data_IF_862532944941
#
_entry.id   IF_862532944941
#
_cell.length_a   1.000
_cell.length_b   1.000
_cell.length_c   1.000
_cell.angle_alpha   90.00
_cell.angle_beta   90.00
_cell.angle_gamma   90.00
#
_symmetry.space_group_name_H-M   'P 1'
#
loop_
_entity.id
_entity.type
_entity.pdbx_description
1 polymer ?
#
# COMPACT_ATOMS: atom_id res chain seq x y z
N UNK A 1 -4.66 21.21 -4.82
CA UNK A 1 -3.92 20.24 -4.90
C UNK A 1 -3.80 19.14 -4.18
N UNK A 2 -3.94 18.08 -4.35
CA UNK A 2 -3.83 17.49 -3.15
C UNK A 2 -2.57 17.34 -2.51
N UNK A 3 -3.09 16.91 -1.18
CA UNK A 3 -1.59 16.91 0.14
C UNK A 3 -1.01 15.58 -0.11
N UNK A 4 0.30 16.19 0.15
CA UNK A 4 1.37 14.83 0.42
C UNK A 4 1.52 14.50 1.52
N UNK A 5 1.01 13.38 1.89
CA UNK A 5 0.62 12.68 2.83
C UNK A 5 1.99 12.81 4.18
N UNK A 6 3.03 13.25 3.84
CA UNK A 6 3.99 13.15 4.74
C UNK A 6 3.83 14.50 5.04
N UNK A 7 3.27 15.76 5.09
CA UNK A 7 2.79 16.76 5.64
C UNK A 7 1.21 16.90 5.90
N UNK A 8 0.51 15.77 5.75
CA UNK A 8 -1.06 16.30 5.84
C UNK A 8 -1.19 16.46 7.04
N UNK A 9 -1.83 17.27 7.96
CA UNK A 9 -2.38 17.79 9.27
C UNK A 9 -2.88 16.33 9.96
N UNK A 10 -3.67 15.03 9.36
CA UNK A 10 -3.80 14.47 10.35
C UNK A 10 -3.69 12.81 10.12
N UNK A 11 -2.23 13.42 9.35
CA UNK A 11 -1.65 11.93 9.08
C UNK A 11 -1.11 11.38 10.26
N UNK A 12 -0.81 9.91 10.52
CA UNK A 12 -0.34 9.77 11.70
C UNK A 12 1.36 9.69 11.98
N UNK A 13 1.59 10.30 12.94
CA UNK A 13 3.49 10.58 13.38
C UNK A 13 3.93 9.02 13.19
N UNK A 14 4.89 8.84 12.30
CA UNK A 14 5.72 7.95 11.29
C UNK A 14 6.40 7.36 13.11
N UNK A 15 6.82 7.97 13.62
CA UNK A 15 7.56 7.77 14.60
C UNK A 15 6.96 6.60 15.50
N UNK A 16 5.39 6.90 15.65
CA UNK A 16 4.35 6.20 16.61
C UNK A 16 3.94 4.72 15.71
N UNK A 17 4.42 4.52 14.59
CA UNK A 17 4.07 3.38 13.96
C UNK A 17 5.44 2.78 13.66
N UNK A 18 6.36 2.80 14.50
CA UNK A 18 7.37 2.12 14.77
C UNK A 18 7.37 0.53 14.54
N UNK A 19 6.15 -0.13 15.35
CA UNK A 19 6.06 -1.39 15.59
C UNK A 19 4.64 -1.85 15.29
N UNK A 20 4.70 -1.44 13.48
CA UNK A 20 3.98 -2.27 13.02
C UNK A 20 4.62 -2.75 12.38
N UNK A 21 4.09 -4.09 11.61
CA UNK A 21 4.38 -5.46 10.90
C UNK A 21 3.30 -5.19 9.56
N UNK A 22 4.28 -5.14 8.50
CA UNK A 22 3.78 -5.46 7.31
C UNK A 22 4.20 -6.64 6.80
N UNK A 23 3.39 -7.63 6.19
CA UNK A 23 3.35 -8.81 5.98
C UNK A 23 2.36 -9.59 4.89
N UNK A 24 2.85 -9.61 3.97
CA UNK A 24 2.48 -10.35 2.55
C UNK A 24 1.64 -10.87 2.65
N UNK A 25 0.35 -10.62 2.28
CA UNK A 25 -0.74 -12.17 2.36
C UNK A 25 -0.39 -12.98 0.74
N UNK A 26 -0.51 -14.39 1.77
CA UNK A 26 0.45 -15.34 0.50
C UNK A 26 -0.69 -15.34 -0.71
N UNK A 27 -0.27 -15.60 -2.01
CA UNK A 27 -1.37 -16.01 -2.99
C UNK A 27 -2.05 -17.19 -2.98
N UNK A 28 -1.92 -18.04 -2.33
CA UNK A 28 -2.95 -19.54 -1.61
C UNK A 28 -3.56 -19.21 -1.01
N UNK A 29 -3.81 -17.92 0.00
CA UNK A 29 -4.88 -17.20 0.49
C UNK A 29 -5.78 -16.53 -0.05
N UNK A 30 -5.14 -15.99 -0.91
CA UNK A 30 -5.58 -15.19 -1.74
C UNK A 30 -7.07 -16.03 -2.86
N UNK A 31 -6.37 -16.82 -3.34
CA UNK A 31 -6.93 -17.94 -4.24
C UNK A 31 -7.78 -18.50 -3.41
N UNK A 32 -7.73 -19.39 -2.54
CA UNK A 32 -8.45 -19.98 -1.23
C UNK A 32 -9.95 -19.03 -0.57
N UNK A 33 -9.81 -17.66 -0.59
CA UNK A 33 -10.75 -16.94 -0.07
C UNK A 33 -11.63 -16.41 -1.23
N UNK A 34 -11.36 -15.99 -2.21
CA UNK A 34 -11.80 -16.03 -3.51
C UNK A 34 -12.44 -17.47 -3.86
N UNK A 35 -12.13 -18.36 -3.73
CA UNK A 35 -12.72 -19.92 -4.23
C UNK A 35 -13.76 -20.39 -2.80
N UNK A 36 -13.69 -20.16 -2.06
CA UNK A 36 -14.96 -19.77 -1.03
C UNK A 36 -16.53 -19.17 -1.02
N UNK A 37 -16.00 -18.09 -1.89
CA UNK A 37 -17.34 -17.13 -2.69
C UNK A 37 -16.74 -15.95 -1.81
N UNK A 38 -15.73 -15.58 -1.23
CA UNK A 38 -15.44 -14.32 -0.85
C UNK A 38 -14.64 -13.32 -1.59
N UNK A 39 -15.24 -12.11 -1.87
CA UNK A 39 -14.69 -11.05 -2.75
C UNK A 39 -14.24 -10.35 -1.64
N UNK A 40 -12.98 -9.51 -2.37
CA UNK A 40 -12.23 -8.49 -1.46
C UNK A 40 -12.90 -7.25 -1.93
N UNK A 41 -13.38 -6.66 -1.01
CA UNK A 41 -13.76 -4.93 -1.36
C UNK A 41 -12.77 -3.94 -0.96
N UNK A 42 -12.76 -2.84 -1.28
CA UNK A 42 -11.30 -2.03 -1.84
C UNK A 42 -11.97 -0.85 -1.50
N UNK A 43 -11.24 0.11 -0.41
CA UNK A 43 -11.17 1.57 -0.54
C UNK A 43 -10.23 2.35 -1.18
N UNK A 44 -10.48 2.52 -2.28
CA UNK A 44 -9.03 3.53 -3.28
C UNK A 44 -8.74 4.78 -2.17
N UNK A 45 -7.72 4.61 -1.20
CA UNK A 45 -7.50 6.05 -0.88
C UNK A 45 -7.10 7.26 -1.52
N UNK A 46 -6.23 7.20 -2.62
CA UNK A 46 -6.01 7.85 -3.83
C UNK A 46 -7.25 8.79 -4.24
N UNK A 47 -8.59 7.46 -4.82
CA UNK A 47 -9.65 8.41 -5.38
C UNK A 47 -10.66 9.47 -3.89
N UNK A 48 -10.22 9.16 -3.25
CA UNK A 48 -11.19 9.73 -1.95
C UNK A 48 -11.18 11.40 -1.82
N UNK A 49 -12.01 12.33 -2.33
CA UNK A 49 -12.29 13.54 -2.14
C UNK A 49 -12.60 14.32 -0.93
N UNK A 50 -12.86 13.57 0.25
CA UNK A 50 -12.78 13.85 1.50
C UNK A 50 -11.37 13.84 2.59
N UNK A 51 -10.43 13.38 2.15
CA UNK A 51 -9.24 13.16 2.16
C UNK A 51 -7.96 14.46 1.33
N UNK A 52 -8.25 13.93 0.12
CA UNK A 52 -7.25 14.97 -0.80
C UNK A 52 -5.82 14.42 -0.93
N UNK A 53 -5.26 13.33 -0.28
CA UNK A 53 -4.35 12.67 -0.37
C UNK A 53 -3.53 11.81 -1.31
N UNK A 54 -2.11 12.22 -1.58
CA UNK A 54 -1.79 11.73 -2.27
C UNK A 54 0.10 11.19 -1.43
N UNK A 55 0.62 10.05 -2.07
CA UNK A 55 1.83 9.93 -1.87
C UNK A 55 2.61 9.64 -3.06
N UNK A 56 3.61 10.94 -3.26
CA UNK A 56 4.55 11.44 -4.25
C UNK A 56 5.89 10.63 -4.07
N UNK A 57 6.49 10.11 -4.76
CA UNK A 57 7.65 9.65 -5.05
C UNK A 57 8.72 10.90 -5.39
N UNK A 58 8.86 11.44 -3.99
CA UNK A 58 10.27 12.07 -3.98
C UNK A 58 10.78 12.02 -2.70
N UNK A 59 12.35 12.60 -2.96
CA UNK A 59 13.24 12.34 -1.64
C UNK A 59 12.99 13.38 -0.23
N UNK A 60 11.81 14.37 -0.58
CA UNK A 60 11.18 15.45 0.46
C UNK A 60 9.58 15.87 0.08
N UNK A 61 9.56 16.32 1.20
CA UNK A 61 7.80 16.75 1.43
C UNK A 61 8.20 18.13 0.32
N UNK A 62 7.09 18.28 -1.09
CA UNK A 62 7.18 19.47 -1.63
C UNK A 62 8.30 19.76 -2.76
N UNK A 63 8.98 18.78 -2.65
CA UNK A 63 10.13 18.53 -3.84
C UNK A 63 9.61 18.29 -4.75
N UNK A 64 10.56 18.41 -6.22
CA UNK A 64 9.82 17.86 -7.28
C UNK A 64 9.72 15.84 -6.79
N UNK A 65 9.06 15.92 -8.26
CA UNK A 65 8.84 14.22 -8.25
C UNK A 65 9.40 13.59 -9.31
N UNK A 66 10.46 13.16 -8.40
CA UNK A 66 11.88 12.69 -9.57
C UNK A 66 11.39 11.14 -9.43
N UNK A 67 10.85 10.31 -8.75
CA UNK A 67 11.00 9.13 -8.91
C UNK A 67 9.63 8.34 -9.43
N UNK A 68 9.42 7.71 -9.71
CA UNK A 68 8.41 6.70 -10.83
C UNK A 68 7.59 5.75 -10.35
N UNK A 69 6.20 5.21 -10.40
CA UNK A 69 5.79 4.52 -10.20
C UNK A 69 6.88 2.77 -10.03
N UNK A 70 7.55 2.68 -11.11
CA UNK A 70 8.02 1.68 -10.87
C UNK A 70 9.41 1.26 -9.80
N UNK A 71 10.13 2.65 -9.69
CA UNK A 71 11.12 2.50 -8.14
C UNK A 71 10.28 1.90 -7.11
N UNK A 72 8.94 2.52 -7.22
CA UNK A 72 7.78 1.82 -6.06
C UNK A 72 7.88 0.33 -6.07
N UNK A 73 8.30 -0.15 -7.38
CA UNK A 73 7.77 -1.49 -7.67
C UNK A 73 8.92 -2.64 -7.30
N UNK A 74 9.67 -1.78 -7.75
CA UNK A 74 11.33 -2.19 -7.45
C UNK A 74 11.55 -2.46 -5.84
N UNK A 75 11.21 -1.35 -5.38
CA UNK A 75 11.44 -1.53 -3.74
C UNK A 75 10.68 -2.50 -3.18
N UNK A 76 9.39 -2.87 -3.61
CA UNK A 76 8.60 -4.18 -3.18
C UNK A 76 9.07 -5.21 -3.64
N UNK A 77 9.19 -5.39 -4.76
CA UNK A 77 9.93 -6.94 -5.23
C UNK A 77 11.50 -7.15 -3.72
N UNK A 78 12.55 -6.20 -3.59
CA UNK A 78 13.10 -6.17 -2.82
C UNK A 78 13.07 -6.57 -1.65
N UNK A 79 11.64 -6.02 -0.66
CA UNK A 79 11.33 -6.69 0.54
C UNK A 79 10.34 -7.91 0.30
N UNK A 80 9.60 -7.92 -0.58
CA UNK A 80 8.65 -9.16 0.01
C UNK A 80 8.49 -9.81 -1.51
N UNK A 81 9.34 -10.06 -2.35
CA UNK A 81 8.87 -10.65 -3.72
C UNK A 81 8.35 -10.68 -5.02
N UNK A 82 7.61 -11.31 -5.78
CA UNK A 82 6.99 -10.73 -6.31
C UNK A 82 5.33 -10.51 -6.14
N UNK A 83 4.53 -9.74 -6.94
CA UNK A 83 2.80 -9.19 -6.19
C UNK A 83 2.13 -10.38 -6.28
N UNK A 84 1.56 -9.92 -4.76
CA UNK A 84 0.76 -11.73 -4.33
C UNK A 84 -0.34 -11.41 -5.43
N UNK A 85 -0.95 -10.41 -5.79
CA UNK A 85 -2.19 -11.18 -6.58
C UNK A 85 -1.65 -11.74 -7.94
N UNK A 86 -2.27 -13.07 -7.96
CA UNK A 86 -1.90 -14.08 -9.16
C UNK A 86 -1.72 -13.39 -10.53
N UNK A 87 -3.16 -12.67 -10.51
CA UNK A 87 -3.18 -12.22 -12.82
C UNK A 87 -2.00 -10.78 -12.79
N UNK A 88 -1.61 -10.49 -11.46
CA UNK A 88 -0.46 -9.46 -11.84
C UNK A 88 0.88 -9.94 -12.00
N UNK A 89 1.50 -11.48 -11.75
CA UNK A 89 2.56 -12.45 -12.15
C UNK A 89 3.37 -11.91 -13.14
N UNK A 90 4.47 -12.08 -13.27
CA UNK A 90 5.70 -11.96 -14.45
C UNK A 90 5.37 -13.19 -15.19
N UNK A 91 4.83 -13.07 -16.52
CA UNK A 91 4.99 -13.98 -17.14
C UNK A 91 3.48 -14.84 -17.69
N UNK A 92 2.28 -14.10 -16.86
CA UNK A 92 1.19 -14.08 -17.27
C UNK A 92 0.50 -12.90 -18.59
N UNK A 93 -0.05 -13.64 -19.02
CA UNK A 93 -0.73 -12.68 -20.44
C UNK A 93 -1.76 -11.69 -20.07
N UNK A 94 -1.32 -10.74 -19.59
CA UNK A 94 -1.98 -9.43 -19.39
C UNK A 94 -2.42 -8.41 -20.06
N UNK A 95 -3.29 -8.72 -20.13
CA UNK A 95 -3.85 -8.16 -21.94
C UNK A 95 -4.08 -6.85 -21.93
N UNK A 96 -4.79 -6.24 -20.52
CA UNK A 96 -5.20 -4.94 -19.91
C UNK A 96 -4.60 -4.20 -19.26
N UNK A 97 -3.28 -3.97 -19.67
CA UNK A 97 -2.21 -3.57 -18.27
C UNK A 97 -2.60 -1.39 -18.61
N UNK A 98 -3.67 -1.08 -19.00
CA UNK A 98 -4.09 0.41 -19.10
C UNK A 98 -4.03 1.05 -17.94
N UNK A 99 -3.99 0.53 -16.95
CA UNK A 99 -4.55 1.04 -15.57
C UNK A 99 -3.50 0.61 -14.19
N UNK A 100 -3.27 -0.47 -13.80
CA UNK A 100 -2.52 -1.12 -13.02
C UNK A 100 -1.83 -2.36 -13.69
N UNK A 101 -0.65 -2.30 -13.47
CA UNK A 101 0.56 -2.85 -13.71
C UNK A 101 1.41 -3.85 -13.13
N UNK A 102 0.51 -3.37 -11.00
CA UNK A 102 1.25 -4.31 -10.30
C UNK A 102 0.10 -4.00 -9.19
N UNK A 103 -0.11 -5.30 -8.13
CA UNK A 103 -0.87 -5.26 -6.55
C UNK A 103 -0.16 -6.03 -5.47
N UNK A 104 -0.02 -5.41 -4.70
CA UNK A 104 0.20 -6.26 -3.67
C UNK A 104 -0.85 -6.05 -2.13
N UNK A 105 -1.15 -6.90 -2.12
CA UNK A 105 -2.14 -7.22 -0.50
C UNK A 105 -1.29 -7.70 0.82
N UNK A 106 -1.30 -6.54 1.24
CA UNK A 106 -0.80 -6.52 3.02
C UNK A 106 -1.89 -7.02 4.18
N UNK A 107 -1.31 -7.86 5.01
CA UNK A 107 -1.84 -7.88 6.48
C UNK A 107 -1.07 -6.49 7.41
N UNK A 108 -1.57 -5.32 7.90
CA UNK A 108 -0.55 -4.96 8.82
C UNK A 108 -1.12 -5.26 10.08
N UNK A 109 0.00 -5.37 10.96
CA UNK A 109 -0.44 -5.77 12.39
C UNK A 109 0.48 -4.75 12.99
N UNK A 110 -0.39 -4.36 14.54
CA UNK A 110 0.10 -3.03 15.08
C UNK A 110 0.04 -4.05 16.41
N UNK A 111 1.22 -4.41 17.28
CA UNK A 111 1.57 -4.78 18.16
C UNK A 111 1.57 -3.89 19.33
N UNK A 112 1.15 -2.45 19.54
CA UNK A 112 0.85 -1.52 20.08
C UNK A 112 -0.45 -1.06 20.60
N UNK A 113 -1.16 -0.98 21.19
CA UNK A 113 -2.61 0.04 21.58
C UNK A 113 -2.32 1.36 21.01
N UNK A 114 -2.62 1.95 19.23
CA UNK A 114 -2.41 3.36 19.14
C UNK A 114 -3.67 3.61 18.87
N UNK A 115 -4.29 4.66 19.26
CA UNK A 115 -5.74 5.03 19.64
C UNK A 115 -6.87 5.33 18.47
N UNK A 116 -7.52 4.78 18.14
CA UNK A 116 -8.40 5.07 16.69
C UNK A 116 -8.09 3.98 15.44
N UNK A 117 -6.83 3.16 16.05
CA UNK A 117 -6.39 2.00 14.91
C UNK A 117 -7.00 0.90 15.41
N UNK A 118 -7.24 -0.09 14.17
CA UNK A 118 -7.39 -1.64 15.22
C UNK A 118 -6.16 -2.59 15.02
N UNK A 119 -6.27 -3.11 15.70
CA UNK A 119 -5.40 -3.92 15.63
C UNK A 119 -4.92 -5.03 14.56
N UNK A 120 -5.39 -5.11 13.62
CA UNK A 120 -5.11 -5.80 11.74
C UNK A 120 -5.97 -5.14 10.63
N UNK A 121 -5.25 -4.76 9.69
CA UNK A 121 -6.27 -4.44 8.57
C UNK A 121 -5.48 -4.87 7.33
N UNK A 122 -6.16 -4.62 6.54
CA UNK A 122 -5.75 -5.12 5.46
C UNK A 122 -5.32 -4.17 4.34
N UNK A 123 -4.43 -3.93 3.84
CA UNK A 123 -3.94 -3.15 2.36
C UNK A 123 -3.83 -3.23 1.31
N UNK A 124 -3.82 -2.71 0.31
CA UNK A 124 -2.82 -2.75 -1.08
C UNK A 124 -2.24 -1.94 -1.24
N UNK A 125 -0.87 -2.34 -2.49
CA UNK A 125 -0.01 -1.26 -2.64
C UNK A 125 -0.33 -1.67 -3.97
N UNK A 126 -0.10 -0.61 -5.03
CA UNK A 126 0.09 -1.22 -6.59
C UNK A 126 0.47 0.07 -7.28
N UNK A 127 0.77 0.39 -8.07
CA UNK A 127 0.37 1.66 -9.11
C UNK A 127 -0.58 2.14 -9.18
N UNK A 128 -1.05 3.38 -9.14
CA UNK A 128 -2.18 4.40 -9.44
C UNK A 128 -1.63 5.60 -10.28
N UNK A 129 -2.04 5.23 -11.52
CA UNK A 129 -1.50 6.19 -12.47
C UNK A 129 0.07 6.46 -12.72
N UNK A 130 0.37 7.31 -11.81
CA UNK A 130 2.14 7.49 -11.78
C UNK A 130 2.67 7.99 -10.62
N UNK A 131 1.62 7.42 -9.67
CA UNK A 131 1.93 7.37 -8.24
C UNK A 131 1.81 6.10 -7.36
N UNK A 132 2.38 5.88 -6.15
CA UNK A 132 1.98 4.81 -5.71
C UNK A 132 0.33 4.87 -5.15
N UNK A 133 -0.53 3.92 -5.51
CA UNK A 133 -1.93 3.40 -4.76
C UNK A 133 -1.66 2.53 -3.81
N UNK A 134 -3.16 3.31 -2.94
CA UNK A 134 -3.33 2.79 -1.95
C UNK A 134 -4.36 2.14 -1.69
N UNK A 135 -5.02 1.11 -1.24
CA UNK A 135 -6.45 1.03 -0.39
C UNK A 135 -6.45 0.20 0.95
N UNK A 136 -7.39 0.90 1.30
CA UNK A 136 -7.55 -0.63 2.73
C UNK A 136 -8.68 -1.45 2.20
N UNK A 137 -9.04 -2.84 2.27
CA UNK A 137 -9.38 -3.82 2.05
C UNK A 137 -10.00 -4.86 3.16
N UNK A 138 -11.54 -5.48 2.93
CA UNK A 138 -12.22 -6.00 3.70
C UNK A 138 -12.35 -7.32 3.00
N UNK A 139 -12.24 -8.72 3.59
CA UNK A 139 -12.44 -9.57 2.75
C UNK A 139 -14.43 -10.05 3.33
N UNK A 140 -15.47 -9.87 2.21
CA UNK A 140 -16.52 -9.54 1.72
C UNK A 140 -17.25 -11.23 1.13
N UNK A 141 -18.41 -11.70 1.90
CA UNK A 141 -19.52 -12.69 1.40
C UNK A 141 -19.63 -12.05 -0.18
N UNK A 142 -19.75 -10.76 -0.26
CA UNK A 142 -20.78 -10.39 -1.68
C UNK A 142 -20.07 -9.12 -1.39
N UNK A 143 -20.14 -8.70 -3.35
CA UNK A 143 -20.06 -7.76 -3.85
C UNK A 143 -20.76 -6.08 -3.24
N UNK A 144 -20.16 -5.66 -2.05
CA UNK A 144 -20.84 -4.31 -1.42
C UNK A 144 -19.92 -3.34 -1.07
N UNK A 145 -20.27 -1.85 -1.16
CA UNK A 145 -19.46 -1.17 -0.96
C UNK A 145 -18.76 -0.75 -0.09
N UNK A 146 -17.72 -0.50 0.24
CA UNK A 146 -16.66 -0.09 1.26
C UNK A 146 -15.90 0.86 1.38
N UNK A 147 -15.99 1.45 2.15
CA UNK A 147 -15.33 2.84 3.02
C UNK A 147 -14.56 2.36 4.02
N UNK A 148 -13.06 3.09 4.15
CA UNK A 148 -12.61 2.48 5.25
C UNK A 148 -12.70 3.94 5.89
N UNK A 149 -12.73 3.75 7.30
CA UNK A 149 -12.36 5.07 8.49
C UNK A 149 -11.22 5.73 7.71
N UNK A 150 -11.08 6.57 8.02
CA UNK A 150 -9.99 8.34 7.45
C UNK A 150 -9.18 7.86 8.25
N UNK A 151 -8.72 7.34 9.18
CA UNK A 151 -7.52 7.80 10.12
C UNK A 151 -6.86 6.62 9.42
N UNK A 152 -7.54 5.37 9.35
CA UNK A 152 -6.86 3.97 8.48
C UNK A 152 -6.28 4.42 7.36
N UNK A 153 -7.32 5.01 6.62
CA UNK A 153 -6.69 5.10 4.99
C UNK A 153 -5.86 6.05 4.77
N UNK A 154 -5.61 7.44 5.86
CA UNK A 154 -4.72 7.98 5.90
C UNK A 154 -3.13 7.28 6.71
N UNK A 155 -3.06 6.31 7.28
CA UNK A 155 -2.09 5.96 8.34
C UNK A 155 -1.74 4.67 7.10
N UNK A 156 -2.54 3.86 6.30
CA UNK A 156 -2.07 3.37 5.05
C UNK A 156 -1.39 4.12 3.89
N UNK A 157 -1.98 5.04 3.79
CA UNK A 157 -0.87 5.66 2.45
C UNK A 157 0.26 6.68 3.55
N UNK A 158 0.64 6.57 4.53
CA UNK A 158 1.48 6.98 5.45
C UNK A 158 2.67 5.77 5.11
N UNK A 159 2.27 4.63 5.71
CA UNK A 159 2.83 3.08 5.70
C UNK A 159 3.33 2.83 4.48
N UNK A 160 2.72 3.12 3.15
CA UNK A 160 2.54 2.52 2.07
C UNK A 160 4.12 3.52 1.40
N UNK A 161 3.91 4.85 1.67
CA UNK A 161 4.83 5.67 1.17
C UNK A 161 6.64 5.48 1.74
N UNK A 162 6.18 5.39 3.04
CA UNK A 162 7.33 4.89 3.84
C UNK A 162 7.90 3.94 3.70
N UNK A 163 7.48 2.47 3.63
CA UNK A 163 7.88 1.48 2.69
C UNK A 163 8.25 1.39 1.04
N UNK A 164 7.75 1.99 0.74
CA UNK A 164 8.21 2.81 -0.81
C UNK A 164 9.22 3.48 -1.31
N UNK A 165 9.57 4.39 0.07
CA UNK A 165 10.70 5.61 -0.50
C UNK A 165 11.74 5.39 0.78
N UNK A 166 12.09 5.12 1.83
CA UNK A 166 12.74 4.73 2.49
C UNK A 166 14.25 3.77 2.26
N UNK A 167 14.66 4.01 2.00
CA UNK A 167 16.45 3.24 1.87
C UNK A 167 16.39 2.00 2.87
N UNK A 168 16.83 1.08 1.90
CA UNK A 168 16.94 -0.13 2.66
C UNK A 168 18.86 -0.18 2.93
N UNK A 169 18.93 -0.46 4.08
CA UNK A 169 20.55 -0.51 4.35
C UNK A 169 21.29 -2.13 3.77
N UNK A 170 21.88 -2.23 3.22
CA UNK A 170 22.82 -3.29 2.73
C UNK A 170 23.59 -3.74 3.46
N UNK A 171 23.53 -4.44 4.39
CA UNK A 171 24.54 -4.94 5.80
C UNK A 171 25.58 -5.65 5.36
N UNK A 172 25.79 -6.24 3.90
CA UNK A 172 26.87 -6.06 3.40
C UNK A 172 27.93 -5.49 3.12
N UNK A 173 28.02 -4.32 2.59
CA UNK A 173 28.30 -3.09 2.11
C UNK A 173 28.40 -1.90 2.97
N UNK A 174 27.69 -1.85 4.11
CA UNK A 174 27.36 -0.34 4.82
C UNK A 174 26.76 0.51 3.79
N UNK A 175 26.20 0.50 2.41
CA UNK A 175 25.65 1.55 1.32
C UNK A 175 24.58 1.08 1.84
N UNK A 176 23.57 2.49 1.40
CA UNK A 176 22.39 2.63 1.28
C UNK A 176 21.88 2.38 -0.18
N UNK A 177 20.79 1.38 -0.12
CA UNK A 177 20.31 1.48 -1.76
C UNK A 177 19.08 2.00 -1.75
#
# INVERSE_FOLDING_TARGET
MPTDVRTHPDAPDLEKLQNLVLEPIPQEEIRRRRENGEVLAEDVVNDREDLDVRAPMSDGPGEPVEGDVGTALYRLVQLFGTPTFPEYMAGEDISDRRETTYKYLFRVELDDDVEDLPDEWLITVGDWKVEVGVGVCEWRDEKSEFTADPQVALTSMALAQNVTTEPVQCEFKDIWY
#
